data_IF_327771464635
#
_entry.id   IF_327771464635
#
_cell.length_a   1.000
_cell.length_b   1.000
_cell.length_c   1.000
_cell.angle_alpha   90.00
_cell.angle_beta   90.00
_cell.angle_gamma   90.00
#
_symmetry.space_group_name_H-M   'P 1'
#
loop_
_entity.id
_entity.type
_entity.pdbx_description
1 polymer ?
#
# COMPACT_ATOMS: atom_id res chain seq x y z
N UNK A 1 -16.59 28.67 55.79
CA UNK A 1 -16.46 28.24 54.50
C UNK A 1 -15.72 27.09 53.83
N UNK A 2 -16.16 26.44 53.62
CA UNK A 2 -15.21 24.74 53.53
C UNK A 2 -14.95 24.39 52.42
N UNK A 3 -13.71 24.44 52.03
CA UNK A 3 -13.11 24.04 50.87
C UNK A 3 -13.18 22.10 50.72
N UNK A 4 -13.48 21.50 50.05
CA UNK A 4 -13.72 20.18 50.24
C UNK A 4 -12.18 19.57 49.96
N UNK A 5 -11.78 18.63 50.06
CA UNK A 5 -10.53 17.66 50.24
C UNK A 5 -10.46 17.11 48.87
N UNK A 6 -9.23 17.24 48.26
CA UNK A 6 -8.54 16.77 46.85
C UNK A 6 -8.62 14.72 47.13
N UNK A 7 -9.34 14.60 46.58
CA UNK A 7 -9.50 12.74 46.91
C UNK A 7 -8.30 12.54 45.75
N UNK A 8 -7.43 10.88 45.97
CA UNK A 8 -6.14 10.83 45.59
C UNK A 8 -7.00 9.98 44.75
N UNK A 9 -6.82 9.87 43.53
CA UNK A 9 -6.67 8.32 42.23
C UNK A 9 -5.21 8.09 42.82
N UNK A 10 -5.15 6.57 42.97
CA UNK A 10 -4.25 5.85 42.41
C UNK A 10 -3.49 5.61 41.04
N UNK A 11 -1.50 5.50 40.93
CA UNK A 11 -1.55 5.47 39.67
C UNK A 11 -1.57 4.73 39.12
N UNK A 12 -2.22 3.88 38.00
CA UNK A 12 -1.92 2.94 36.79
C UNK A 12 -0.55 3.10 36.38
N UNK A 13 0.37 2.02 35.88
CA UNK A 13 1.45 2.01 35.42
C UNK A 13 1.14 2.18 33.83
N UNK A 14 2.27 3.54 33.25
CA UNK A 14 2.40 3.83 32.23
C UNK A 14 3.28 2.33 31.50
N UNK A 15 2.41 2.25 30.11
CA UNK A 15 3.79 0.95 29.10
C UNK A 15 4.88 1.46 28.86
N UNK A 16 5.60 0.39 29.09
CA UNK A 16 7.39 0.65 28.10
C UNK A 16 7.69 1.05 26.97
N UNK A 17 7.70 2.12 26.51
CA UNK A 17 7.79 2.33 25.03
C UNK A 17 9.29 1.73 24.53
N UNK A 18 9.66 1.51 23.64
CA UNK A 18 11.22 0.90 23.40
C UNK A 18 11.38 1.91 22.79
N UNK A 19 12.49 2.20 23.41
CA UNK A 19 13.62 2.94 23.19
C UNK A 19 14.63 1.93 22.06
N UNK A 20 14.87 2.33 20.69
CA UNK A 20 16.17 2.11 20.68
C UNK A 20 17.51 2.38 20.86
N UNK A 21 18.51 2.06 21.61
CA UNK A 21 19.28 2.07 21.98
C UNK A 21 20.77 1.60 20.98
N UNK A 22 21.19 1.91 20.22
CA UNK A 22 22.18 1.66 19.98
C UNK A 22 23.71 1.42 20.97
N UNK A 23 23.81 0.54 21.22
CA UNK A 23 25.70 0.31 22.18
C UNK A 23 26.59 -0.50 21.45
N UNK A 24 27.41 -0.01 20.70
CA UNK A 24 29.18 -0.43 20.54
C UNK A 24 29.30 -1.20 22.06
N UNK A 25 30.02 -2.13 21.45
CA UNK A 25 31.12 -2.80 22.64
C UNK A 25 31.64 -4.01 22.12
N UNK A 26 32.76 -4.26 21.60
CA UNK A 26 33.28 -4.94 20.99
C UNK A 26 33.75 -6.48 21.77
N UNK A 27 33.33 -7.20 21.03
CA UNK A 27 33.96 -8.97 21.46
C UNK A 27 34.96 -9.62 20.39
N UNK A 28 35.28 -10.47 20.99
CA UNK A 28 36.58 -11.17 20.05
C UNK A 28 35.55 -12.02 19.07
N UNK A 29 36.36 -12.12 17.95
CA UNK A 29 36.86 -12.68 17.05
C UNK A 29 37.64 -14.59 17.89
N UNK A 30 35.64 -15.45 17.36
CA UNK A 30 36.62 -16.28 17.28
C UNK A 30 35.61 -17.32 17.55
N UNK A 31 35.26 -18.76 16.33
CA UNK A 31 34.28 -19.55 16.01
C UNK A 31 32.69 -19.37 16.77
N UNK A 32 32.01 -19.35 15.57
CA UNK A 32 30.36 -19.70 15.58
C UNK A 32 30.33 -20.61 14.31
N UNK A 33 29.10 -21.89 14.07
CA UNK A 33 29.55 -22.85 12.87
C UNK A 33 28.84 -21.63 11.84
N UNK A 34 28.98 -21.89 10.32
CA UNK A 34 28.37 -21.14 9.73
C UNK A 34 27.09 -22.61 9.45
N UNK A 35 26.17 -22.14 10.08
CA UNK A 35 25.14 -23.19 9.55
C UNK A 35 24.06 -21.69 8.79
N UNK A 36 24.14 -22.18 7.10
CA UNK A 36 23.69 -21.24 6.05
C UNK A 36 22.25 -21.89 6.58
N UNK A 37 21.44 -20.62 7.10
CA UNK A 37 19.76 -21.23 7.19
C UNK A 37 19.63 -20.04 6.03
N UNK A 38 19.59 -20.58 4.33
CA UNK A 38 19.09 -19.79 3.74
C UNK A 38 17.04 -19.32 4.25
N UNK A 39 17.00 -17.68 3.77
CA UNK A 39 15.29 -17.67 3.99
C UNK A 39 14.46 -17.42 3.59
N UNK A 40 14.43 -18.51 2.58
CA UNK A 40 13.54 -18.99 1.45
C UNK A 40 12.29 -19.55 2.14
N UNK A 41 12.47 -20.72 3.30
CA UNK A 41 11.99 -21.46 4.17
C UNK A 41 10.76 -20.94 4.68
N UNK A 42 10.49 -19.58 5.50
CA UNK A 42 9.17 -19.12 6.09
C UNK A 42 8.17 -18.73 5.72
N UNK A 43 8.29 -18.42 4.53
CA UNK A 43 6.73 -17.88 4.12
C UNK A 43 5.60 -18.94 3.88
N UNK A 44 5.84 -19.95 4.04
CA UNK A 44 4.59 -20.64 4.37
C UNK A 44 3.49 -20.46 6.21
N UNK A 45 4.61 -19.93 6.92
CA UNK A 45 3.91 -19.95 8.10
C UNK A 45 3.02 -18.47 8.19
N UNK A 46 3.12 -17.52 7.37
CA UNK A 46 2.80 -16.31 7.57
C UNK A 46 1.04 -16.04 7.49
N UNK A 47 0.73 -17.06 6.33
CA UNK A 47 -0.82 -17.14 5.87
C UNK A 47 -1.73 -17.38 6.66
N UNK A 48 -1.58 -18.03 7.67
CA UNK A 48 -2.74 -18.24 8.48
C UNK A 48 -3.24 -16.78 9.03
N UNK A 49 -2.13 -15.55 9.74
CA UNK A 49 -2.79 -14.22 10.29
C UNK A 49 -3.56 -13.70 9.19
N UNK A 50 -3.66 -13.86 8.35
CA UNK A 50 -4.39 -12.83 7.65
C UNK A 50 -5.69 -13.46 6.80
N UNK A 51 -6.13 -14.60 7.00
CA UNK A 51 -7.36 -15.71 6.74
C UNK A 51 -8.53 -14.67 7.95
N UNK A 52 -8.66 -13.26 7.48
CA UNK A 52 -10.10 -13.28 7.81
C UNK A 52 -11.04 -13.15 7.11
N UNK A 53 -12.50 -13.94 7.08
CA UNK A 53 -13.31 -13.76 6.31
C UNK A 53 -14.03 -11.98 6.16
N UNK A 54 -13.59 -11.35 4.88
CA UNK A 54 -13.87 -10.09 4.82
C UNK A 54 -15.74 -10.10 4.93
N UNK A 55 -16.11 -9.27 5.42
CA UNK A 55 -17.16 -9.22 6.02
C UNK A 55 -18.53 -8.42 5.09
N UNK A 56 -19.59 -8.19 4.80
CA UNK A 56 -20.69 -7.60 4.58
C UNK A 56 -20.17 -5.74 4.23
N UNK A 57 -19.63 -5.58 5.18
CA UNK A 57 -19.79 -4.00 5.44
C UNK A 57 -18.14 -3.82 4.25
N UNK A 58 -17.38 -4.68 4.93
CA UNK A 58 -16.11 -4.53 3.99
C UNK A 58 -16.19 -5.17 2.56
N UNK A 59 -16.77 -6.16 1.94
CA UNK A 59 -17.16 -5.87 0.76
C UNK A 59 -18.11 -5.02 -0.04
N UNK A 60 -19.15 -4.19 0.96
CA UNK A 60 -19.90 -3.29 0.72
C UNK A 60 -18.54 -2.19 -0.34
N UNK A 61 -17.44 -1.67 1.15
CA UNK A 61 -16.28 -0.57 0.93
C UNK A 61 -15.43 -0.94 -0.74
N UNK A 62 -15.22 -2.09 -0.70
CA UNK A 62 -14.55 -2.97 -1.77
C UNK A 62 -14.91 -2.62 -2.56
N UNK A 63 -16.30 -3.26 -2.59
CA UNK A 63 -17.11 -2.56 -3.93
C UNK A 63 -16.92 -1.19 -4.97
N UNK A 64 -17.40 -0.17 -3.32
CA UNK A 64 -17.23 0.99 -3.72
C UNK A 64 -15.84 1.37 -4.30
N UNK A 65 -14.28 0.91 -3.52
CA UNK A 65 -13.29 1.64 -4.46
C UNK A 65 -13.12 0.93 -5.43
N UNK A 66 -13.30 -0.67 -5.92
CA UNK A 66 -13.42 -1.09 -7.02
C UNK A 66 -14.25 -0.15 -8.26
N UNK A 67 -14.78 0.03 -7.73
CA UNK A 67 -16.09 1.31 -8.88
C UNK A 67 -15.09 2.05 -9.35
N UNK A 68 -14.62 2.63 -8.26
CA UNK A 68 -14.21 4.38 -8.30
C UNK A 68 -12.69 4.00 -9.32
N UNK A 69 -12.23 2.89 -8.74
CA UNK A 69 -11.06 2.69 -9.61
C UNK A 69 -11.04 2.23 -11.11
N UNK A 70 -12.34 2.12 -11.63
CA UNK A 70 -12.66 1.30 -12.63
C UNK A 70 -12.80 3.55 -13.79
N UNK A 71 -14.04 4.14 -13.18
CA UNK A 71 -14.41 4.94 -13.48
C UNK A 71 -13.15 5.83 -13.39
N UNK A 72 -11.98 6.30 -12.19
CA UNK A 72 -10.82 6.98 -13.01
C UNK A 72 -10.41 6.39 -14.20
N UNK A 73 -10.23 5.22 -14.37
CA UNK A 73 -9.38 4.51 -15.79
C UNK A 73 -9.99 4.83 -16.67
N UNK A 74 -11.32 4.97 -16.85
CA UNK A 74 -12.04 4.98 -17.87
C UNK A 74 -11.76 6.81 -18.30
N UNK A 75 -11.97 7.66 -16.96
CA UNK A 75 -11.57 9.39 -17.07
C UNK A 75 -10.13 9.30 -17.57
N UNK A 76 -9.48 8.61 -16.98
CA UNK A 76 -7.82 8.68 -17.57
C UNK A 76 -7.28 8.79 -18.88
N UNK A 77 -8.42 7.39 -19.50
CA UNK A 77 -8.53 7.10 -21.17
C UNK A 77 -8.64 8.26 -21.77
N UNK A 78 -10.04 8.98 -21.01
CA UNK A 78 -10.68 10.44 -22.21
C UNK A 78 -9.67 11.41 -22.10
N UNK A 79 -9.08 11.68 -20.63
CA UNK A 79 -8.15 12.67 -20.61
C UNK A 79 -7.11 12.42 -22.02
N UNK A 80 -6.37 11.52 -21.87
CA UNK A 80 -5.61 11.23 -23.11
C UNK A 80 -5.70 11.19 -23.85
N UNK A 81 -7.07 10.95 -24.15
CA UNK A 81 -7.40 10.97 -26.03
C UNK A 81 -7.87 12.94 -26.00
N UNK A 82 -7.96 13.45 -25.06
CA UNK A 82 -7.92 14.77 -25.38
C UNK A 82 -6.54 15.41 -25.16
N UNK A 83 -5.84 15.05 -24.77
CA UNK A 83 -4.26 15.03 -25.01
C UNK A 83 -3.71 15.97 -23.39
N UNK A 84 -4.92 15.68 -22.41
CA UNK A 84 -4.38 16.16 -21.10
C UNK A 84 -3.38 15.22 -20.03
N UNK A 85 -2.72 15.10 -20.78
CA UNK A 85 -1.30 13.84 -20.10
C UNK A 85 -1.52 14.07 -18.76
N UNK A 86 -1.18 15.21 -18.27
CA UNK A 86 -0.63 15.68 -16.73
C UNK A 86 -2.28 15.01 -15.96
N UNK A 87 -3.60 15.54 -16.53
CA UNK A 87 -4.54 15.20 -15.74
C UNK A 87 -4.98 13.12 -16.02
N UNK A 88 -4.40 12.47 -16.85
CA UNK A 88 -4.82 11.03 -16.77
C UNK A 88 -3.73 10.75 -16.12
N UNK A 89 -2.09 10.66 -16.06
CA UNK A 89 -1.74 10.07 -15.28
C UNK A 89 -2.15 10.24 -13.61
N UNK A 90 -2.32 11.50 -13.47
CA UNK A 90 -3.38 11.63 -11.80
C UNK A 90 -4.53 10.46 -11.61
N UNK A 91 -5.21 11.03 -12.58
CA UNK A 91 -6.28 9.78 -12.81
C UNK A 91 -6.17 8.24 -12.57
N UNK A 92 -4.92 7.91 -13.25
CA UNK A 92 -4.67 6.38 -13.59
C UNK A 92 -3.98 6.28 -12.19
N UNK A 93 -2.93 7.28 -11.13
CA UNK A 93 -2.49 7.06 -10.06
C UNK A 93 -3.49 6.87 -8.91
N UNK A 94 -4.64 7.78 -8.87
CA UNK A 94 -6.07 7.47 -8.54
C UNK A 94 -6.33 6.26 -8.07
N UNK A 95 -6.91 5.70 -10.14
CA UNK A 95 -7.63 4.43 -9.72
C UNK A 95 -6.70 3.44 -9.07
N UNK A 96 -4.96 3.40 -8.92
CA UNK A 96 -4.39 2.46 -8.37
C UNK A 96 -3.94 2.69 -6.53
N UNK A 97 -4.59 3.44 -6.50
CA UNK A 97 -4.90 3.88 -4.86
C UNK A 97 -6.11 3.40 -4.58
N UNK A 98 -6.81 3.20 -5.34
CA UNK A 98 -8.50 3.18 -4.62
C UNK A 98 -8.32 1.58 -4.96
N UNK A 99 -8.09 0.76 -5.83
CA UNK A 99 -7.74 -0.53 -5.44
C UNK A 99 -7.16 -1.36 -4.65
N UNK A 100 -5.58 -0.87 -4.56
CA UNK A 100 -4.50 -1.23 -3.19
C UNK A 100 -5.40 -0.77 -1.90
N UNK A 101 -5.97 0.18 -1.94
CA UNK A 101 -7.06 0.32 -0.42
C UNK A 101 -7.95 -0.66 -0.29
N UNK A 102 -8.70 -1.50 -1.27
CA UNK A 102 -9.40 -2.59 -1.44
C UNK A 102 -8.94 -3.52 -1.24
N UNK A 103 -8.00 -4.09 -1.70
CA UNK A 103 -6.78 -4.87 -1.35
C UNK A 103 -6.21 -5.00 0.06
N UNK A 104 -5.81 -4.18 -0.05
CA UNK A 104 -5.71 -4.07 1.89
C UNK A 104 -6.83 -4.35 2.76
N UNK A 105 -7.67 -3.93 2.29
CA UNK A 105 -9.00 -4.10 3.22
C UNK A 105 -9.30 -5.37 3.48
N UNK A 106 -9.07 -6.68 2.44
CA UNK A 106 -9.20 -7.85 2.29
C UNK A 106 -8.48 -8.77 3.49
N UNK A 107 -7.38 -7.79 3.90
CA UNK A 107 -6.57 -8.04 4.97
C UNK A 107 -6.75 -7.66 6.37
N UNK A 108 -7.73 -6.70 6.56
CA UNK A 108 -8.00 -5.62 7.50
C UNK A 108 -7.07 -4.69 7.80
N UNK A 109 -6.31 -4.19 6.71
CA UNK A 109 -5.58 -3.26 6.85
C UNK A 109 -5.64 -1.67 6.18
N UNK A 110 -6.35 -1.10 6.89
CA UNK A 110 -6.10 1.02 6.63
C UNK A 110 -5.42 1.59 6.24
N UNK A 111 -5.18 2.57 5.19
CA UNK A 111 -4.28 3.83 6.06
C UNK A 111 -4.45 5.02 4.92
N UNK A 112 -4.90 6.16 5.84
CA UNK A 112 -5.68 7.16 5.32
C UNK A 112 -4.47 8.13 4.41
N UNK A 113 -3.50 7.97 4.48
CA UNK A 113 -2.20 8.91 3.59
C UNK A 113 -1.83 7.85 2.21
N UNK A 114 -1.53 8.52 1.17
CA UNK A 114 -1.09 8.03 0.07
C UNK A 114 0.02 7.14 -0.10
N UNK A 115 1.41 7.80 0.65
CA UNK A 115 2.34 6.87 1.18
C UNK A 115 2.37 5.88 1.97
N UNK A 116 1.30 5.98 2.78
CA UNK A 116 1.18 5.19 3.65
C UNK A 116 0.04 3.63 3.04
N UNK A 117 -0.79 4.06 2.33
CA UNK A 117 -1.45 3.21 1.10
C UNK A 117 0.15 2.49 0.64
N UNK A 118 0.95 2.92 -0.09
CA UNK A 118 1.60 2.36 -0.71
C UNK A 118 2.77 1.42 -0.08
N UNK A 119 3.05 1.99 1.12
CA UNK A 119 4.08 1.44 2.00
C UNK A 119 3.55 -0.18 2.63
N UNK A 120 2.56 0.03 3.03
CA UNK A 120 1.52 -0.92 3.31
C UNK A 120 1.01 -2.36 2.21
N UNK A 121 0.81 -1.55 0.76
CA UNK A 121 1.01 -2.61 -0.46
C UNK A 121 2.45 -3.15 -0.80
N UNK A 122 3.46 -2.69 -0.77
CA UNK A 122 4.75 -3.63 -0.89
C UNK A 122 5.10 -4.15 0.78
N UNK A 123 4.51 -4.08 1.52
CA UNK A 123 5.00 -4.71 2.66
C UNK A 123 4.18 -6.48 2.49
N UNK A 124 2.76 -6.06 2.72
CA UNK A 124 1.88 -7.28 2.53
C UNK A 124 1.46 -7.84 1.20
N UNK A 125 1.87 -7.34 -0.07
CA UNK A 125 1.74 -7.57 -1.20
C UNK A 125 2.60 -8.42 -1.98
N UNK A 126 3.51 -7.36 -2.00
CA UNK A 126 4.86 -7.38 -2.78
C UNK A 126 5.40 -8.49 -2.27
N UNK A 127 6.32 -8.17 -0.88
CA UNK A 127 7.51 -8.52 -0.30
C UNK A 127 7.23 -9.86 -0.10
N UNK A 128 5.84 -10.44 0.26
CA UNK A 128 5.78 -12.04 0.69
C UNK A 128 5.46 -12.66 -0.38
N UNK A 129 5.33 -11.98 -1.90
CA UNK A 129 5.14 -12.62 -3.01
C UNK A 129 3.85 -13.13 -3.01
N UNK A 130 2.70 -12.09 -2.36
CA UNK A 130 1.40 -12.82 -3.03
C UNK A 130 0.79 -12.07 -3.97
N UNK A 131 1.51 -10.84 -4.56
CA UNK A 131 1.47 -10.34 -6.00
C UNK A 131 2.73 -10.34 -7.05
N UNK A 132 3.04 -10.01 -8.05
CA UNK A 132 4.16 -10.28 -8.82
C UNK A 132 4.84 -8.88 -8.38
N UNK A 133 6.01 -8.71 -8.31
CA UNK A 133 7.40 -8.02 -8.22
C UNK A 133 7.10 -6.90 -8.78
N UNK A 134 6.40 -6.77 -10.17
CA UNK A 134 6.07 -5.65 -11.32
C UNK A 134 5.16 -5.02 -11.01
N UNK A 135 3.94 -5.29 -9.83
CA UNK A 135 2.91 -4.47 -9.79
C UNK A 135 3.38 -3.11 -8.54
N UNK A 136 4.40 -3.63 -7.48
CA UNK A 136 4.90 -3.30 -6.39
C UNK A 136 5.88 -2.02 -7.45
N UNK A 137 6.68 -2.15 -8.64
CA UNK A 137 7.27 -0.88 -9.62
C UNK A 137 6.37 -0.02 -10.55
N UNK A 138 4.94 -0.98 -11.04
CA UNK A 138 4.13 0.01 -11.51
C UNK A 138 3.81 1.25 -10.10
N UNK A 139 3.30 0.94 -9.57
CA UNK A 139 2.70 1.89 -8.18
C UNK A 139 3.39 2.46 -7.59
N UNK A 140 5.20 2.49 -7.60
CA UNK A 140 5.78 3.17 -7.17
C UNK A 140 6.13 4.54 -8.60
N UNK A 141 6.19 4.03 -9.37
CA UNK A 141 5.97 4.73 -11.33
C UNK A 141 5.32 5.88 -10.78
N UNK A 142 3.86 5.00 -10.97
CA UNK A 142 2.72 6.37 -11.03
C UNK A 142 2.83 7.07 -10.16
N UNK A 143 3.03 6.79 -8.54
CA UNK A 143 3.26 7.95 -7.93
C UNK A 143 4.43 8.83 -7.53
N UNK A 144 5.21 8.57 -8.27
CA UNK A 144 6.72 9.38 -8.81
C UNK A 144 5.98 10.35 -10.00
N UNK A 145 5.57 9.69 -10.98
CA UNK A 145 5.16 10.62 -11.85
C UNK A 145 3.86 11.85 -11.22
N UNK A 146 2.76 11.34 -10.45
CA UNK A 146 2.37 12.19 -10.16
C UNK A 146 2.40 13.86 -9.24
N UNK A 147 3.78 13.00 -8.80
CA UNK A 147 4.62 13.95 -7.57
C UNK A 147 5.00 15.00 -8.17
N UNK A 148 5.88 14.46 -9.32
CA UNK A 148 6.65 15.37 -10.61
C UNK A 148 5.78 15.97 -11.20
N UNK A 149 4.65 15.92 -11.42
CA UNK A 149 3.53 16.86 -12.73
C UNK A 149 3.01 17.84 -11.16
N UNK A 150 2.61 17.84 -10.02
CA UNK A 150 2.47 18.17 -9.14
C UNK A 150 3.03 19.61 -8.59
N UNK A 151 4.98 19.51 -8.79
CA UNK A 151 5.60 19.80 -8.09
C UNK A 151 6.84 20.44 -8.37
N UNK A 152 7.55 19.92 -9.42
CA UNK A 152 8.35 20.62 -10.22
C UNK A 152 8.15 21.40 -11.62
N UNK A 153 8.91 22.51 -11.65
CA UNK A 153 8.94 24.09 -12.41
C UNK A 153 9.61 23.24 -14.00
N UNK A 154 10.60 21.87 -13.52
CA UNK A 154 11.10 21.32 -14.64
C UNK A 154 10.53 19.61 -15.10
N UNK A 155 10.02 19.40 -15.68
CA UNK A 155 9.88 18.09 -15.98
C UNK A 155 9.97 17.64 -17.81
N UNK A 156 10.63 16.74 -18.19
CA UNK A 156 10.65 16.32 -19.13
C UNK A 156 9.43 15.86 -19.39
N UNK A 157 8.74 16.89 -20.86
CA UNK A 157 7.27 16.79 -20.59
C UNK A 157 6.90 15.83 -21.01
N UNK A 158 5.66 15.45 -20.09
CA UNK A 158 5.15 14.19 -20.44
C UNK A 158 4.45 14.25 -22.19
N UNK A 159 4.49 13.12 -22.67
CA UNK A 159 4.06 12.54 -24.32
C UNK A 159 3.19 11.64 -24.04
N UNK A 160 2.85 11.83 -25.24
CA UNK A 160 1.83 10.78 -25.56
C UNK A 160 1.90 9.31 -25.27
N UNK A 161 3.26 8.92 -25.53
CA UNK A 161 4.03 7.74 -25.25
C UNK A 161 3.80 6.94 -24.13
N UNK A 162 4.53 7.83 -22.92
CA UNK A 162 4.75 7.74 -21.68
C UNK A 162 3.59 7.51 -20.79
N UNK A 163 2.78 8.62 -21.53
CA UNK A 163 1.49 9.04 -20.38
C UNK A 163 0.41 7.32 -20.72
N UNK A 164 0.66 6.79 -22.50
CA UNK A 164 0.01 5.58 -22.75
C UNK A 164 0.18 4.42 -22.06
N UNK A 165 1.83 4.70 -21.48
CA UNK A 165 2.85 3.24 -21.01
C UNK A 165 2.12 3.40 -19.72
N UNK A 166 1.73 4.82 -18.86
CA UNK A 166 1.55 4.72 -17.71
C UNK A 166 -0.11 4.29 -17.59
N UNK A 167 -1.03 4.53 -18.53
CA UNK A 167 -2.24 3.90 -18.45
C UNK A 167 -2.55 2.78 -18.71
N UNK A 168 -1.59 2.14 -19.77
CA UNK A 168 -1.26 0.47 -19.61
C UNK A 168 -1.03 -0.39 -18.67
N UNK A 169 0.08 0.17 -17.81
CA UNK A 169 0.44 -0.16 -16.49
C UNK A 169 -0.20 -0.17 -15.23
N UNK A 170 -1.76 1.35 -15.35
CA UNK A 170 -2.64 0.73 -14.54
C UNK A 170 -3.40 0.47 -14.54
N UNK A 171 -3.83 0.07 -15.93
CA UNK A 171 -4.80 -0.80 -16.27
C UNK A 171 -4.52 -2.44 -15.74
N UNK A 172 -3.36 -2.87 -16.15
CA UNK A 172 -3.38 -3.92 -15.97
C UNK A 172 -2.66 -4.25 -14.18
N UNK A 173 -2.34 -3.38 -13.52
CA UNK A 173 -2.87 -3.43 -11.70
C UNK A 173 -3.67 -3.49 -11.70
N UNK A 174 -4.91 -2.85 -12.19
CA UNK A 174 -6.14 -2.71 -11.98
C UNK A 174 -6.95 -3.97 -12.14
N UNK A 175 -6.84 -4.63 -13.16
CA UNK A 175 -7.18 -5.75 -13.90
C UNK A 175 -6.39 -7.20 -12.98
N UNK A 176 -5.46 -7.16 -12.57
CA UNK A 176 -4.54 -7.68 -11.55
C UNK A 176 -5.03 -7.80 -10.39
N UNK A 177 -5.65 -6.75 -9.49
CA UNK A 177 -5.89 -6.76 -8.08
C UNK A 177 -7.51 -7.01 -7.95
N UNK A 178 -8.09 -6.78 -9.14
CA UNK A 178 -9.52 -7.06 -9.57
C UNK A 178 -9.61 -9.11 -9.43
N UNK A 179 -8.91 -9.49 -10.22
CA UNK A 179 -8.54 -10.84 -10.18
C UNK A 179 -8.28 -11.48 -8.56
N UNK A 180 -7.26 -10.74 -8.00
CA UNK A 180 -7.08 -10.76 -6.30
C UNK A 180 -8.70 -11.00 -5.96
N UNK A 181 -9.21 -9.75 -5.86
CA UNK A 181 -10.73 -9.58 -5.14
C UNK A 181 -11.38 -10.82 -5.28
N UNK A 182 -11.72 -11.62 -6.97
CA UNK A 182 -12.26 -12.48 -6.90
C UNK A 182 -11.73 -13.51 -6.59
N UNK A 183 -10.36 -13.77 -6.55
CA UNK A 183 -9.68 -15.06 -5.50
C UNK A 183 -10.11 -14.99 -3.97
N UNK A 184 -10.12 -14.20 -3.79
CA UNK A 184 -10.24 -14.34 -2.03
C UNK A 184 -11.98 -13.77 -1.82
N UNK A 185 -12.81 -13.70 -2.91
CA UNK A 185 -14.06 -13.61 -2.74
C UNK A 185 -14.87 -12.59 -2.33
N UNK A 186 -14.23 -11.15 -2.58
CA UNK A 186 -14.38 -10.13 -1.77
C UNK A 186 -15.02 -9.30 -2.74
N UNK A 187 -14.90 -9.70 -4.39
CA UNK A 187 -16.14 -9.18 -5.05
C UNK A 187 -16.78 -10.42 -6.08
N UNK A 188 -17.74 -10.65 -6.91
CA UNK A 188 -18.55 -11.50 -7.65
C UNK A 188 -17.63 -11.47 -9.18
#
# INVERSE_FOLDING_TARGET
MAAPRRDQRPDEPTPPGIRCQYLATGLRRDTLPLVGRSPRADLQQHSARWSRVVDEAQRAIIAVRVTKAQEDIATAREDFERGRFRAAVARAYYAMFHVSGAALLTIGVERARHSGVESAFSEFFIKPGRLEPEYGEIYRRGRRFREDQEYADDFERLDAARTEQILVDAERFLTRLERYLREVGAIG
#
